data_IF_706826449031
#
_entry.id   IF_706826449031
#
_cell.length_a   1.000
_cell.length_b   1.000
_cell.length_c   1.000
_cell.angle_alpha   90.00
_cell.angle_beta   90.00
_cell.angle_gamma   90.00
#
_symmetry.space_group_name_H-M   'P 1'
#
loop_
_entity.id
_entity.type
_entity.pdbx_description
1 polymer ?
#
# COMPACT_ATOMS: atom_id res chain seq x y z
N UNK A 1 28.24 53.62 -20.18
CA UNK A 1 26.86 53.21 -19.99
C UNK A 1 27.07 51.24 -20.15
N UNK A 2 26.43 51.38 -18.93
CA UNK A 2 26.90 49.82 -18.68
C UNK A 2 25.09 49.14 -18.64
N UNK A 3 24.91 48.24 -19.47
CA UNK A 3 23.25 47.76 -19.64
C UNK A 3 23.35 46.66 -18.57
N UNK A 4 22.66 47.02 -17.69
CA UNK A 4 22.24 46.16 -16.45
C UNK A 4 21.34 45.03 -16.85
N UNK A 5 20.95 44.41 -17.89
CA UNK A 5 19.73 43.39 -17.46
C UNK A 5 19.93 42.20 -16.76
N UNK A 6 19.01 42.56 -15.42
CA UNK A 6 19.20 40.80 -14.91
C UNK A 6 19.15 39.94 -15.68
N UNK A 7 19.66 38.90 -15.39
CA UNK A 7 19.81 36.95 -15.96
C UNK A 7 18.69 36.84 -15.04
N UNK A 8 17.39 36.79 -15.40
CA UNK A 8 16.85 35.69 -14.74
C UNK A 8 17.15 34.35 -14.85
N UNK A 9 17.97 33.55 -14.09
CA UNK A 9 18.16 32.57 -13.62
C UNK A 9 16.81 31.95 -13.14
N UNK A 10 15.93 31.53 -13.95
CA UNK A 10 15.08 30.13 -13.55
C UNK A 10 16.24 28.80 -13.20
N UNK A 11 16.51 28.97 -12.23
CA UNK A 11 16.87 27.89 -11.35
C UNK A 11 15.33 26.52 -11.90
N UNK A 12 14.83 25.87 -12.55
CA UNK A 12 14.12 25.28 -12.56
C UNK A 12 13.81 24.43 -11.11
N UNK A 13 13.64 24.52 -10.69
CA UNK A 13 13.29 23.52 -9.54
C UNK A 13 13.40 22.17 -9.86
N UNK A 14 14.26 21.28 -9.60
CA UNK A 14 14.75 19.76 -9.87
C UNK A 14 13.34 19.25 -8.54
N UNK A 15 11.77 19.27 -9.39
CA UNK A 15 10.97 18.76 -8.73
C UNK A 15 11.66 17.05 -8.62
N UNK A 16 11.81 16.88 -6.98
CA UNK A 16 12.47 15.40 -7.14
C UNK A 16 10.99 14.79 -7.24
N UNK A 17 10.47 13.96 -8.09
CA UNK A 17 9.67 12.89 -7.86
C UNK A 17 9.38 12.36 -6.36
N UNK A 18 8.84 11.80 -5.84
CA UNK A 18 8.80 10.84 -4.79
C UNK A 18 8.97 9.37 -5.42
N UNK A 19 9.74 8.70 -4.21
CA UNK A 19 9.97 7.11 -4.73
C UNK A 19 8.78 6.43 -5.03
N UNK A 20 7.44 7.02 -5.02
CA UNK A 20 6.13 5.72 -5.33
C UNK A 20 5.92 6.56 -7.16
N UNK A 21 6.12 7.65 -7.04
CA UNK A 21 6.14 8.19 -8.07
C UNK A 21 6.70 7.69 -9.60
N UNK A 22 8.11 7.27 -9.19
CA UNK A 22 9.17 7.45 -10.31
C UNK A 22 8.81 5.72 -10.39
N UNK A 23 8.72 4.73 -9.61
CA UNK A 23 7.67 3.41 -9.53
C UNK A 23 7.00 3.59 -10.25
N UNK A 24 5.51 4.07 -10.42
CA UNK A 24 4.46 3.83 -11.19
C UNK A 24 4.94 4.28 -12.90
N UNK A 25 6.02 5.57 -12.97
CA UNK A 25 6.26 5.81 -14.12
C UNK A 25 7.26 4.77 -14.80
N UNK A 26 8.46 4.58 -14.51
CA UNK A 26 9.04 3.18 -14.53
C UNK A 26 7.79 1.80 -15.05
N UNK A 27 6.99 1.22 -14.48
CA UNK A 27 6.34 0.36 -14.74
C UNK A 27 5.12 0.74 -15.66
N UNK A 28 4.74 1.75 -16.34
CA UNK A 28 4.14 2.54 -17.54
C UNK A 28 4.93 2.68 -18.58
N UNK A 29 6.70 3.16 -18.14
CA UNK A 29 7.35 2.98 -19.36
C UNK A 29 7.79 1.67 -19.46
N UNK A 30 8.22 0.79 -18.71
CA UNK A 30 8.33 -1.07 -19.07
C UNK A 30 7.09 -1.92 -19.80
N UNK A 31 5.80 -1.41 -19.58
CA UNK A 31 5.10 -2.00 -20.35
C UNK A 31 4.38 -1.08 -21.55
N UNK A 32 4.97 0.23 -21.57
CA UNK A 32 4.59 0.65 -23.13
C UNK A 32 5.88 -0.10 -24.09
N UNK A 33 7.03 0.00 -23.35
CA UNK A 33 7.77 -0.80 -23.94
C UNK A 33 8.12 -2.04 -24.53
N UNK A 34 7.54 -2.88 -23.87
CA UNK A 34 7.37 -4.45 -24.00
C UNK A 34 6.51 -4.59 -25.13
N UNK A 35 5.53 -3.54 -25.62
CA UNK A 35 4.15 -3.39 -26.11
C UNK A 35 4.83 -2.59 -27.63
N UNK A 36 5.36 -2.13 -27.55
CA UNK A 36 5.88 -1.14 -28.70
C UNK A 36 6.41 -1.37 -29.98
N UNK A 37 6.32 -1.26 -30.99
CA UNK A 37 6.78 -1.82 -32.89
C UNK A 37 8.59 -1.64 -31.92
N UNK A 38 9.17 -2.84 -32.21
CA UNK A 38 10.72 -2.65 -32.24
C UNK A 38 11.08 -2.27 -33.59
N UNK A 39 12.36 -2.00 -33.87
CA UNK A 39 12.80 -1.66 -34.86
C UNK A 39 13.38 -2.94 -35.88
N UNK A 40 13.33 -3.76 -35.34
CA UNK A 40 13.32 -5.49 -35.96
C UNK A 40 12.05 -5.99 -36.44
N UNK A 41 11.03 -5.52 -36.20
CA UNK A 41 9.70 -5.92 -36.94
C UNK A 41 9.02 -5.04 -37.33
N UNK A 42 9.46 -3.70 -38.06
CA UNK A 42 9.11 -2.80 -39.04
C UNK A 42 9.63 -2.90 -40.34
N UNK A 43 9.23 -2.94 -41.28
CA UNK A 43 9.56 -2.85 -42.66
C UNK A 43 10.10 -1.48 -42.89
N UNK A 44 11.17 -1.56 -43.79
CA UNK A 44 10.97 0.42 -43.98
C UNK A 44 10.37 1.42 -44.39
N UNK A 45 9.38 0.99 -44.84
CA UNK A 45 7.87 1.65 -44.54
C UNK A 45 7.27 1.93 -43.65
N UNK A 46 7.58 1.64 -42.67
CA UNK A 46 7.06 1.39 -41.78
C UNK A 46 7.92 2.37 -40.41
N UNK A 47 9.39 2.91 -40.92
CA UNK A 47 10.16 3.48 -39.70
C UNK A 47 9.74 4.55 -39.16
N UNK A 48 8.39 5.42 -39.62
CA UNK A 48 7.53 6.38 -38.37
C UNK A 48 7.35 5.55 -37.02
N UNK A 49 6.37 4.19 -37.18
CA UNK A 49 5.62 3.98 -36.42
C UNK A 49 6.65 2.70 -35.24
N UNK A 50 8.16 2.66 -35.55
CA UNK A 50 8.59 2.83 -34.16
C UNK A 50 8.84 3.05 -33.10
N UNK A 51 8.77 2.24 -31.98
CA UNK A 51 8.77 3.10 -30.88
C UNK A 51 7.53 3.73 -30.14
N UNK A 52 6.33 3.51 -30.98
CA UNK A 52 4.92 3.12 -30.79
C UNK A 52 4.26 2.05 -30.61
N UNK A 53 2.64 2.05 -29.86
CA UNK A 53 1.64 0.89 -29.88
C UNK A 53 0.76 1.25 -31.04
N UNK A 54 0.05 0.31 -31.63
CA UNK A 54 -0.81 0.51 -32.26
C UNK A 54 -2.21 0.52 -31.28
N UNK A 55 -3.12 1.63 -32.14
CA UNK A 55 -3.99 2.04 -31.25
C UNK A 55 -5.37 0.97 -31.03
N UNK A 56 -5.37 0.30 -31.32
CA UNK A 56 -6.22 -1.10 -31.38
C UNK A 56 -5.70 -1.61 -29.97
N UNK A 57 -4.43 -2.25 -29.85
CA UNK A 57 -3.88 -2.71 -28.85
C UNK A 57 -3.77 -1.91 -27.78
N UNK A 58 -4.54 -0.39 -27.85
CA UNK A 58 -4.42 0.61 -26.13
C UNK A 58 -4.94 -0.40 -25.11
N UNK A 59 -5.97 -0.45 -25.41
CA UNK A 59 -6.77 -1.42 -24.36
C UNK A 59 -6.05 -2.15 -23.71
N UNK A 60 -5.58 -3.31 -24.54
CA UNK A 60 -4.70 -4.65 -23.67
C UNK A 60 -3.78 -4.17 -23.35
N UNK A 61 -3.07 -3.04 -23.76
CA UNK A 61 -1.86 -2.78 -22.81
C UNK A 61 -2.12 -2.18 -22.05
N UNK A 62 -2.65 -0.86 -21.78
CA UNK A 62 -3.52 -0.22 -20.45
C UNK A 62 -3.48 -1.39 -19.29
N UNK A 63 -4.30 -2.52 -20.03
CA UNK A 63 -5.48 -3.52 -18.44
C UNK A 63 -3.75 -3.72 -17.87
N UNK A 64 -2.56 -4.35 -18.54
CA UNK A 64 -1.41 -4.93 -18.05
C UNK A 64 -1.10 -3.75 -16.94
N UNK A 65 -1.32 -2.73 -16.72
CA UNK A 65 -1.29 -1.61 -15.30
C UNK A 65 -2.08 -1.36 -14.78
N UNK A 66 -3.06 -2.64 -14.87
CA UNK A 66 -4.73 -2.97 -14.52
C UNK A 66 -5.67 -1.77 -14.54
N UNK A 67 -5.27 -1.16 -15.51
CA UNK A 67 -7.00 -0.20 -15.66
C UNK A 67 -8.28 -1.25 -16.40
N UNK A 68 -8.50 -1.02 -15.95
CA UNK A 68 -10.75 -1.73 -16.00
C UNK A 68 -11.35 -0.84 -17.08
N UNK A 69 -10.98 -1.40 -18.30
CA UNK A 69 -12.49 -1.15 -19.36
C UNK A 69 -13.61 -1.71 -19.39
N UNK A 70 -14.92 -0.85 -19.36
CA UNK A 70 -16.19 -1.74 -19.67
C UNK A 70 -16.32 -1.53 -21.05
N UNK A 71 -17.25 -2.74 -21.80
CA UNK A 71 -17.73 -2.74 -23.45
C UNK A 71 -17.95 -2.02 -23.85
N UNK A 72 -18.70 -0.32 -23.16
CA UNK A 72 -18.66 0.58 -23.55
C UNK A 72 -18.23 1.67 -24.11
N UNK A 73 -16.60 2.00 -22.63
CA UNK A 73 -15.77 2.70 -22.66
C UNK A 73 -14.74 2.11 -24.17
N UNK A 74 -14.29 1.28 -24.36
CA UNK A 74 -13.87 0.34 -25.60
C UNK A 74 -14.17 0.84 -26.88
N UNK A 75 -15.24 0.62 -26.90
CA UNK A 75 -16.25 1.20 -27.81
C UNK A 75 -16.13 2.26 -28.16
N UNK A 76 -16.21 3.54 -27.19
CA UNK A 76 -15.93 4.75 -27.33
C UNK A 76 -14.06 5.74 -27.58
N UNK A 77 -13.50 4.38 -26.83
CA UNK A 77 -11.79 4.94 -27.08
C UNK A 77 -11.61 4.40 -28.83
N UNK A 78 -12.06 3.08 -29.26
CA UNK A 78 -12.16 3.16 -30.58
C UNK A 78 -12.63 3.89 -31.89
N UNK A 79 -13.70 4.46 -31.42
CA UNK A 79 -14.13 5.57 -32.22
C UNK A 79 -13.62 6.50 -32.57
N UNK A 80 -13.52 7.18 -31.24
CA UNK A 80 -12.25 8.57 -31.11
C UNK A 80 -11.04 8.40 -32.08
N UNK A 81 -10.30 7.10 -31.33
CA UNK A 81 -9.27 7.21 -32.00
C UNK A 81 -9.23 6.99 -33.61
N UNK A 82 -10.52 6.68 -34.24
CA UNK A 82 -10.74 6.27 -35.83
C UNK A 82 -11.02 7.44 -36.09
N UNK A 83 -12.11 8.61 -35.47
CA UNK A 83 -12.36 9.40 -35.84
C UNK A 83 -11.52 10.72 -36.30
N UNK A 84 -10.21 10.35 -35.55
CA UNK A 84 -9.26 11.33 -35.66
C UNK A 84 -7.80 10.89 -36.24
N UNK A 85 -8.43 9.72 -37.30
CA UNK A 85 -7.06 9.08 -37.70
C UNK A 85 -5.92 8.74 -36.78
N UNK A 86 -5.86 7.88 -35.30
CA UNK A 86 -4.87 7.69 -34.65
C UNK A 86 -4.54 6.01 -34.97
N UNK A 87 -4.07 5.66 -35.67
CA UNK A 87 -3.10 4.40 -35.80
C UNK A 87 -2.64 3.91 -35.06
N UNK A 88 -1.04 5.11 -34.40
CA UNK A 88 -0.01 4.71 -33.73
C UNK A 88 -0.22 5.66 -32.61
N UNK A 89 -0.27 5.12 -31.84
CA UNK A 89 0.28 5.86 -29.95
C UNK A 89 1.75 5.95 -29.50
N UNK A 90 1.64 6.87 -29.18
CA UNK A 90 3.42 8.00 -28.73
C UNK A 90 3.16 6.77 -27.37
N UNK A 91 4.78 7.22 -26.31
CA UNK A 91 4.65 7.16 -25.05
C UNK A 91 3.87 8.34 -24.36
N UNK A 92 4.11 9.46 -24.78
CA UNK A 92 3.26 10.75 -24.27
C UNK A 92 1.39 10.58 -24.17
N UNK A 93 1.18 10.29 -25.11
CA UNK A 93 -0.77 10.21 -25.85
C UNK A 93 -1.03 8.65 -25.10
N UNK A 94 -0.07 7.94 -24.55
CA UNK A 94 -0.32 6.62 -23.84
C UNK A 94 -0.57 6.87 -22.33
N UNK A 95 0.64 7.89 -21.78
CA UNK A 95 0.25 8.52 -20.63
C UNK A 95 -0.40 9.22 -20.44
N UNK A 96 -1.11 9.96 -21.31
CA UNK A 96 -2.33 10.89 -20.95
C UNK A 96 -3.59 10.09 -21.22
N UNK A 97 -3.31 8.97 -22.30
CA UNK A 97 -5.10 8.55 -21.87
C UNK A 97 -5.09 7.70 -21.13
N UNK A 98 -3.97 7.05 -20.24
CA UNK A 98 -4.06 5.98 -18.90
C UNK A 98 -4.10 7.24 -17.98
N UNK A 99 -3.25 8.27 -17.75
CA UNK A 99 -3.75 9.42 -16.76
C UNK A 99 -5.42 9.52 -16.77
N UNK A 100 -6.15 10.01 -17.95
CA UNK A 100 -6.91 10.44 -17.94
C UNK A 100 -8.34 9.04 -17.35
N UNK A 101 -7.87 8.10 -17.65
CA UNK A 101 -9.10 6.88 -17.17
C UNK A 101 -8.90 6.70 -15.40
N UNK A 102 -7.45 6.92 -15.04
CA UNK A 102 -7.28 7.06 -13.14
C UNK A 102 -7.94 8.29 -13.34
N UNK A 103 -7.55 9.36 -13.49
CA UNK A 103 -8.84 10.51 -13.13
C UNK A 103 -10.28 9.89 -13.58
N UNK A 104 -10.52 9.43 -14.12
CA UNK A 104 -12.19 9.05 -14.38
C UNK A 104 -12.80 8.05 -13.09
N UNK A 105 -11.69 7.70 -13.32
CA UNK A 105 -12.26 5.91 -12.09
C UNK A 105 -12.14 6.23 -10.85
N UNK A 106 -11.43 7.95 -10.63
CA UNK A 106 -11.28 8.02 -9.42
C UNK A 106 -12.46 8.30 -8.79
N UNK A 107 -13.42 7.27 -8.29
CA UNK A 107 -14.06 7.62 -7.22
C UNK A 107 -13.08 7.98 -5.94
N UNK A 108 -13.69 8.77 -5.04
CA UNK A 108 -12.98 8.76 -3.67
C UNK A 108 -13.70 7.72 -3.16
N UNK A 109 -13.04 6.54 -3.45
CA UNK A 109 -13.12 5.21 -2.49
C UNK A 109 -12.61 5.70 -1.05
N UNK A 110 -13.96 6.49 -0.16
CA UNK A 110 -13.60 6.70 1.11
C UNK A 110 -12.90 4.58 1.67
N UNK A 111 -12.13 4.97 1.97
CA UNK A 111 -10.99 3.61 2.37
C UNK A 111 -11.60 3.62 3.80
N UNK A 112 -12.30 2.55 4.44
CA UNK A 112 -12.50 2.36 5.52
C UNK A 112 -11.54 1.74 5.98
N UNK A 113 -10.36 2.71 7.27
CA UNK A 113 -9.00 2.56 7.53
C UNK A 113 -9.16 0.84 7.93
N UNK A 114 -7.80 0.15 7.11
CA UNK A 114 -7.70 -1.01 7.17
C UNK A 114 -7.53 -1.63 8.71
N UNK A 115 -8.50 -2.63 9.18
CA UNK A 115 -8.44 -2.82 10.40
C UNK A 115 -6.93 -3.75 10.73
N UNK A 116 -6.42 -3.12 11.68
CA UNK A 116 -5.32 -4.38 11.96
C UNK A 116 -5.31 -5.13 13.15
N UNK A 117 -4.69 -6.01 12.81
CA UNK A 117 -4.83 -7.35 14.02
C UNK A 117 -4.70 -6.80 15.18
N UNK A 118 -3.69 -5.48 15.67
CA UNK A 118 -3.71 -4.92 16.88
C UNK A 118 -5.36 -4.24 16.88
N UNK A 119 -5.73 -3.41 16.04
CA UNK A 119 -6.74 -3.02 16.59
C UNK A 119 -8.13 -3.89 16.97
N UNK A 120 -8.02 -5.56 16.78
CA UNK A 120 -8.69 -6.30 17.19
C UNK A 120 -8.71 -7.34 18.43
N UNK A 121 -7.23 -7.47 18.80
CA UNK A 121 -6.08 -8.07 19.82
C UNK A 121 -6.26 -7.06 21.06
N UNK A 122 -6.01 -5.59 21.39
CA UNK A 122 -5.80 -4.47 21.90
C UNK A 122 -6.83 -4.11 22.74
N UNK A 123 -8.41 -4.25 22.05
CA UNK A 123 -9.73 -4.37 23.20
C UNK A 123 -9.47 -5.59 23.44
N UNK A 124 -9.29 -6.69 23.04
CA UNK A 124 -10.09 -7.82 23.94
C UNK A 124 -8.79 -8.29 25.16
N UNK A 125 -7.76 -7.89 25.03
CA UNK A 125 -6.41 -8.03 25.68
C UNK A 125 -6.88 -7.05 27.00
N UNK A 126 -7.10 -5.83 26.92
CA UNK A 126 -8.32 -4.90 27.76
C UNK A 126 -9.10 -5.66 28.25
N UNK A 127 -9.93 -5.90 27.32
CA UNK A 127 -11.19 -6.41 27.92
C UNK A 127 -10.66 -7.63 29.37
N UNK A 128 -9.67 -8.70 28.90
CA UNK A 128 -9.11 -9.78 29.49
C UNK A 128 -8.93 -8.87 30.77
N UNK A 129 -7.78 -8.05 30.49
CA UNK A 129 -7.17 -7.04 31.64
C UNK A 129 -8.29 -6.83 33.18
N UNK A 130 -9.41 -5.86 32.60
CA UNK A 130 -10.43 -6.16 33.33
C UNK A 130 -11.08 -6.70 34.18
N UNK A 131 -11.43 -8.21 33.56
CA UNK A 131 -11.89 -8.95 34.28
C UNK A 131 -10.68 -10.16 35.37
N UNK A 132 -9.74 -10.03 35.27
CA UNK A 132 -8.46 -9.79 35.84
C UNK A 132 -7.72 -9.41 37.16
N UNK A 133 -7.99 -7.90 36.59
CA UNK A 133 -8.58 -6.78 37.79
C UNK A 133 -9.56 -6.55 38.73
N UNK A 134 -10.01 -8.04 38.52
CA UNK A 134 -11.24 -7.64 39.01
C UNK A 134 -11.69 -6.19 40.39
N UNK A 135 -10.88 -6.05 41.21
CA UNK A 135 -10.42 -4.98 41.97
C UNK A 135 -10.39 -3.61 41.61
N UNK A 136 -9.94 -3.30 40.06
CA UNK A 136 -10.37 -2.03 39.71
C UNK A 136 -9.25 -1.27 40.44
N UNK A 137 -8.17 -1.65 40.07
CA UNK A 137 -6.77 -1.31 41.09
C UNK A 137 -6.03 -1.14 40.21
N UNK A 138 -5.75 -1.39 38.77
CA UNK A 138 -4.74 -1.32 37.63
C UNK A 138 -3.42 -2.24 38.30
N UNK A 139 -3.48 -3.37 39.10
CA UNK A 139 -2.61 -4.08 39.59
C UNK A 139 -3.15 -5.41 39.52
N UNK A 140 -2.45 -5.68 38.46
CA UNK A 140 -2.59 -7.50 38.27
C UNK A 140 -1.09 -7.88 38.96
N UNK A 141 -1.51 -9.24 39.90
CA UNK A 141 -0.21 -9.53 40.97
C UNK A 141 0.84 -9.99 39.78
N UNK A 142 1.99 -10.68 39.84
CA UNK A 142 2.61 -11.60 39.45
C UNK A 142 2.16 -13.40 39.59
N UNK A 143 2.00 -13.05 40.91
CA UNK A 143 1.35 -14.64 41.36
C UNK A 143 0.05 -14.60 40.25
N UNK A 144 -0.93 -13.81 40.15
CA UNK A 144 -2.15 -13.84 39.34
C UNK A 144 -1.90 -13.84 37.77
N UNK A 145 -0.92 -13.56 37.12
CA UNK A 145 -0.77 -13.32 36.09
C UNK A 145 0.05 -14.48 35.94
N UNK A 146 0.65 -15.52 36.94
CA UNK A 146 1.57 -16.67 36.29
C UNK A 146 0.07 -17.89 36.44
N UNK A 147 -0.68 -17.70 37.53
CA UNK A 147 -2.23 -18.55 37.61
C UNK A 147 -2.83 -18.78 36.27
N UNK A 148 -3.07 -17.29 35.73
CA UNK A 148 -3.47 -16.71 34.27
C UNK A 148 -2.87 -17.92 32.95
N UNK A 149 -1.59 -17.72 33.22
CA UNK A 149 -0.84 -18.20 32.20
C UNK A 149 -0.60 -20.29 32.23
N UNK A 150 -0.75 -19.87 33.27
CA UNK A 150 -0.51 -22.02 34.16
C UNK A 150 -1.67 -22.36 33.67
N UNK A 151 -2.95 -21.51 32.98
CA UNK A 151 -3.93 -22.09 33.67
C UNK A 151 -4.12 -23.38 32.16
N UNK A 152 -3.25 -22.97 30.53
CA UNK A 152 -3.89 -23.93 29.60
C UNK A 152 -2.80 -24.99 29.73
N UNK A 153 -2.19 -25.41 30.90
CA UNK A 153 -0.86 -26.43 31.06
C UNK A 153 -1.24 -27.06 32.68
N UNK A 154 -2.37 -27.66 32.68
CA UNK A 154 -2.86 -27.90 34.47
C UNK A 154 -1.97 -27.44 35.33
N UNK A 155 -2.08 -26.00 35.50
CA UNK A 155 -1.28 -25.28 36.40
C UNK A 155 0.07 -25.33 36.92
N UNK A 156 0.83 -25.64 35.91
CA UNK A 156 2.28 -25.59 35.79
C UNK A 156 3.06 -24.25 34.91
N UNK A 157 3.40 -23.45 35.32
CA UNK A 157 3.88 -21.79 34.49
C UNK A 157 5.15 -21.93 35.91
N UNK A 158 6.60 -22.11 35.16
CA UNK A 158 7.84 -21.75 35.90
C UNK A 158 7.83 -20.05 35.74
N UNK A 159 8.71 -19.79 37.42
CA UNK A 159 8.44 -18.21 37.43
C UNK A 159 9.74 -17.73 36.19
N UNK A 160 10.80 -18.52 36.06
CA UNK A 160 11.75 -18.26 34.92
C UNK A 160 11.22 -17.50 33.83
N UNK A 161 10.15 -18.57 33.27
CA UNK A 161 9.52 -18.35 32.20
C UNK A 161 9.00 -16.87 32.17
N UNK A 162 8.38 -16.57 33.23
CA UNK A 162 7.72 -15.00 33.03
C UNK A 162 8.76 -14.40 33.07
N UNK A 163 9.98 -14.33 34.06
CA UNK A 163 10.96 -13.39 34.11
C UNK A 163 11.51 -13.31 32.56
N UNK A 164 11.75 -14.74 31.83
CA UNK A 164 12.24 -14.33 30.42
C UNK A 164 11.27 -13.31 29.27
N UNK A 165 9.71 -13.55 29.52
CA UNK A 165 8.78 -13.05 29.10
C UNK A 165 8.76 -11.30 29.38
N UNK A 166 8.92 -11.20 30.89
CA UNK A 166 8.88 -9.87 31.33
C UNK A 166 9.91 -9.01 30.52
N UNK A 167 11.66 -9.70 30.40
CA UNK A 167 12.49 -9.11 29.98
C UNK A 167 12.56 -8.96 28.35
N UNK A 168 11.84 -9.69 27.98
CA UNK A 168 11.84 -9.65 26.34
C UNK A 168 10.53 -8.55 25.93
N UNK A 169 10.41 -8.00 26.83
CA UNK A 169 9.19 -6.74 26.09
C UNK A 169 9.51 -5.50 27.03
N UNK A 170 11.12 -5.91 27.76
CA UNK A 170 11.54 -4.28 28.06
C UNK A 170 10.62 -4.19 29.24
N UNK A 171 10.23 -5.52 29.88
CA UNK A 171 8.64 -4.73 31.27
C UNK A 171 10.11 -4.76 32.94
N UNK A 172 9.92 -3.89 33.36
CA UNK A 172 10.98 -3.99 34.68
C UNK A 172 10.06 -5.07 35.95
N UNK A 173 10.79 -6.01 36.03
CA UNK A 173 10.49 -7.29 37.03
C UNK A 173 9.81 -6.27 38.32
N UNK A 174 8.66 -6.12 38.80
CA UNK A 174 7.56 -5.89 39.51
C UNK A 174 7.08 -6.58 40.24
N UNK A 175 6.04 -6.42 41.55
CA UNK A 175 4.85 -7.43 41.84
C UNK A 175 3.75 -7.51 41.29
N UNK A 176 3.48 -5.88 40.44
CA UNK A 176 2.13 -5.69 39.99
C UNK A 176 2.58 -5.05 38.73
N UNK A 177 1.60 -5.91 37.58
CA UNK A 177 1.93 -5.52 36.34
C UNK A 177 0.74 -4.76 35.80
N UNK A 178 0.79 -3.24 35.04
CA UNK A 178 -0.65 -2.37 34.77
C UNK A 178 -1.18 -2.86 33.33
N UNK A 179 -2.05 -2.33 32.84
CA UNK A 179 -2.89 -2.78 32.00
C UNK A 179 -1.71 -3.03 30.53
N UNK A 180 -1.02 -1.53 30.44
CA UNK A 180 -0.26 -1.48 29.05
C UNK A 180 0.67 -2.61 29.58
N UNK A 181 1.21 -2.38 30.48
CA UNK A 181 2.23 -3.65 30.34
C UNK A 181 1.75 -5.20 30.16
N UNK A 182 0.61 -5.30 30.60
CA UNK A 182 -0.04 -6.47 30.18
C UNK A 182 -0.48 -6.94 28.86
N UNK A 183 -0.87 -5.34 27.62
CA UNK A 183 -1.28 -5.50 26.18
C UNK A 183 -0.12 -5.66 25.90
N UNK A 184 0.89 -5.14 26.66
CA UNK A 184 2.39 -5.59 25.63
C UNK A 184 3.24 -7.17 25.62
N UNK A 185 2.80 -7.29 26.94
CA UNK A 185 3.16 -8.88 26.72
C UNK A 185 2.24 -10.03 26.13
N UNK A 186 1.00 -9.67 25.29
CA UNK A 186 0.43 -10.92 24.50
C UNK A 186 0.40 -9.70 23.13
N UNK A 187 0.38 -8.53 23.22
CA UNK A 187 0.31 -8.08 21.63
C UNK A 187 1.46 -9.00 20.90
N UNK A 188 1.26 -9.08 19.66
CA UNK A 188 2.38 -10.36 18.35
C UNK A 188 3.52 -8.59 18.55
N UNK A 189 4.40 -9.80 18.16
CA UNK A 189 5.74 -9.09 18.27
C UNK A 189 6.23 -8.38 16.51
N UNK A 190 5.51 -9.23 15.79
CA UNK A 190 5.56 -9.33 14.53
C UNK A 190 4.27 -8.57 13.86
N UNK A 191 4.70 -7.44 13.52
CA UNK A 191 3.70 -6.37 12.36
C UNK A 191 3.15 -6.73 11.16
N UNK A 192 1.95 -7.64 11.51
CA UNK A 192 0.75 -7.94 10.43
C UNK A 192 0.06 -7.58 10.37
N UNK A 193 0.81 -6.21 10.01
CA UNK A 193 -0.25 -5.35 8.77
C UNK A 193 -0.63 -5.56 7.94
N UNK A 194 0.53 -6.80 7.04
CA UNK A 194 0.12 -7.31 5.89
C UNK A 194 -0.90 -8.44 5.71
N UNK A 195 -1.78 -8.70 6.86
CA UNK A 195 -2.50 -9.68 7.37
C UNK A 195 -3.80 -8.90 7.43
N UNK A 196 -3.70 -7.78 7.68
CA UNK A 196 -5.05 -6.80 7.52
C UNK A 196 -5.85 -7.06 6.03
N UNK A 197 -7.11 -7.73 7.10
CA UNK A 197 -8.18 -8.10 6.29
C UNK A 197 -9.01 -7.29 6.06
N UNK A 198 -9.69 -6.38 4.76
CA UNK A 198 -10.66 -5.82 4.54
C UNK A 198 -12.19 -7.19 5.50
N UNK A 199 -12.47 -6.44 6.36
CA UNK A 199 -13.76 -7.03 6.63
C UNK A 199 -15.01 -6.07 6.39
N UNK A 200 -14.97 -7.07 5.33
CA UNK A 200 -17.07 -6.49 4.97
C UNK A 200 -18.05 -6.55 5.42
N UNK A 201 -18.41 -5.82 6.50
CA UNK A 201 -20.03 -5.85 7.26
C UNK A 201 -20.59 -5.93 5.51
N UNK A 202 -21.63 -6.74 5.72
CA UNK A 202 -22.68 -6.75 5.14
C UNK A 202 -24.13 -6.06 6.02
#
# INVERSE_FOLDING_TARGET
MGDRTPKHDHKGAKVELDTLTRQILHEIADVFALNCIKPWQADESQSQSIGTIKAQDFVNVARQLGCVFTAAEVRAIRRQLAKHKIEYINVDQFVQLVNNKIAQDHVDIEHEPATTPNQLIVPKLEELYDVLDWQKQDKLTTSDLKHFLAAPNNGEFDQKVLEVLLKHENIKFKRNINKEEFVKLFKPVEDTSYLSLKIVHK
#
